data_IF_528382507755
#
_entry.id   IF_528382507755
#
_cell.length_a   1.000
_cell.length_b   1.000
_cell.length_c   1.000
_cell.angle_alpha   90.00
_cell.angle_beta   90.00
_cell.angle_gamma   90.00
#
_symmetry.space_group_name_H-M   'P 1'
#
loop_
_entity.id
_entity.type
_entity.pdbx_description
1 polymer ?
#
# COMPACT_ATOMS: atom_id res chain seq x y z
N UNK A 1 2.96 -16.24 31.16
CA UNK A 1 3.82 -15.31 30.84
C UNK A 1 3.11 -14.78 29.72
N UNK A 2 2.20 -12.95 29.59
CA UNK A 2 1.86 -12.92 28.52
C UNK A 2 2.76 -12.76 27.52
N UNK A 3 2.59 -12.75 26.48
CA UNK A 3 3.63 -12.61 25.65
C UNK A 3 3.00 -10.83 25.09
N UNK A 4 3.66 -9.95 25.46
CA UNK A 4 3.77 -8.49 25.14
C UNK A 4 3.91 -8.04 23.92
N UNK A 5 2.61 -8.45 22.96
CA UNK A 5 2.88 -7.82 21.06
C UNK A 5 3.56 -6.39 21.29
N UNK A 6 4.67 -6.39 21.19
CA UNK A 6 5.22 -4.42 21.17
C UNK A 6 4.94 -4.74 19.51
N UNK A 7 4.65 -3.37 19.37
CA UNK A 7 4.42 -2.96 17.62
C UNK A 7 5.39 -3.49 17.12
N UNK A 8 5.38 -4.04 15.99
CA UNK A 8 6.51 -4.40 15.12
C UNK A 8 6.42 -3.60 14.47
N UNK A 9 7.78 -1.94 14.60
CA UNK A 9 8.35 -1.18 14.21
C UNK A 9 9.51 -2.27 13.28
N UNK A 10 8.85 -2.88 12.85
CA UNK A 10 9.51 -3.44 11.09
C UNK A 10 10.10 -2.78 10.15
N UNK A 11 10.65 -2.54 8.70
CA UNK A 11 10.86 -1.95 7.63
C UNK A 11 9.36 -1.50 7.85
N UNK A 12 9.20 -0.31 7.50
CA UNK A 12 7.99 0.65 7.54
C UNK A 12 7.41 0.33 5.73
N UNK A 13 6.16 -0.26 5.79
CA UNK A 13 5.48 -0.84 4.74
C UNK A 13 5.24 0.62 3.78
N UNK A 14 6.27 0.28 2.66
CA UNK A 14 6.22 1.41 1.86
C UNK A 14 5.26 1.18 0.70
N UNK A 15 4.54 0.07 0.92
CA UNK A 15 3.05 0.23 0.32
C UNK A 15 2.14 1.03 0.96
N UNK A 16 1.58 0.04 2.15
CA UNK A 16 0.42 0.58 3.11
C UNK A 16 0.36 2.13 3.70
N UNK A 17 1.13 3.07 3.00
CA UNK A 17 0.85 4.37 3.63
C UNK A 17 -0.62 5.43 3.42
N UNK A 18 -0.65 6.19 4.29
CA UNK A 18 -1.91 6.78 3.77
C UNK A 18 -1.58 7.87 2.55
N UNK A 19 -0.23 7.78 2.10
CA UNK A 19 -0.19 8.85 1.10
C UNK A 19 -0.35 7.64 0.04
N UNK A 20 -0.28 6.79 0.26
CA UNK A 20 -0.44 5.99 -1.30
C UNK A 20 -1.48 5.11 -1.45
N UNK A 21 -2.34 5.34 -0.27
CA UNK A 21 -4.00 5.04 0.10
C UNK A 21 -4.38 6.37 -1.02
N UNK A 22 -4.41 7.35 -0.44
CA UNK A 22 -4.91 8.51 -1.10
C UNK A 22 -4.79 8.69 -2.37
N UNK A 23 -3.42 8.25 -2.88
CA UNK A 23 -3.12 8.38 -4.46
C UNK A 23 -4.02 7.14 -5.15
N UNK A 24 -3.81 6.02 -4.74
CA UNK A 24 -4.90 4.84 -5.28
C UNK A 24 -6.07 5.32 -5.45
N UNK A 25 -6.69 6.08 -4.09
CA UNK A 25 -7.85 6.07 -4.69
C UNK A 25 -8.26 7.37 -5.85
N UNK A 26 -7.22 8.17 -5.73
CA UNK A 26 -7.40 9.29 -6.78
C UNK A 26 -7.39 8.62 -8.17
N UNK A 27 -6.78 8.02 -8.44
CA UNK A 27 -5.99 7.36 -9.60
C UNK A 27 -7.64 6.25 -10.21
N UNK A 28 -8.34 5.70 -9.35
CA UNK A 28 -9.13 4.68 -9.48
C UNK A 28 -10.16 5.56 -9.78
N UNK A 29 -10.65 6.74 -9.08
CA UNK A 29 -11.70 7.44 -9.10
C UNK A 29 -11.53 8.63 -10.44
N UNK A 30 -10.51 8.43 -11.32
CA UNK A 30 -10.31 9.36 -12.24
C UNK A 30 -10.14 8.21 -13.32
N UNK A 31 -9.71 7.07 -13.70
CA UNK A 31 -10.01 5.84 -14.25
C UNK A 31 -9.90 4.62 -13.70
N UNK A 32 -11.86 4.29 -13.57
CA UNK A 32 -12.00 3.24 -12.81
C UNK A 32 -11.68 1.63 -14.03
N UNK A 33 -11.40 1.43 -14.97
CA UNK A 33 -10.52 0.61 -15.61
C UNK A 33 -8.77 0.43 -15.51
N UNK A 34 -8.22 1.07 -14.37
CA UNK A 34 -6.96 0.84 -14.68
C UNK A 34 -6.64 -0.15 -13.46
N UNK A 35 -5.70 -1.12 -14.22
CA UNK A 35 -5.76 -2.48 -13.49
C UNK A 35 -4.62 -2.35 -12.32
N UNK A 36 -4.98 -3.08 -11.56
CA UNK A 36 -3.68 -2.97 -10.22
C UNK A 36 -2.19 -2.78 -10.59
N UNK A 37 -1.51 -3.85 -11.62
CA UNK A 37 -0.33 -3.20 -12.18
C UNK A 37 -0.12 -2.05 -12.61
N UNK A 38 -0.85 -1.44 -13.34
CA UNK A 38 -0.99 -0.08 -13.90
C UNK A 38 -0.53 0.80 -12.67
N UNK A 39 -1.57 0.93 -11.76
CA UNK A 39 -1.35 1.54 -10.48
C UNK A 39 -0.39 1.17 -9.78
N UNK A 40 -0.01 0.22 -9.46
CA UNK A 40 1.04 -0.02 -8.71
C UNK A 40 2.57 0.19 -9.47
N UNK A 41 2.73 0.35 -10.67
CA UNK A 41 3.84 0.59 -11.75
C UNK A 41 3.72 2.63 -11.68
N UNK A 42 2.78 3.25 -11.68
CA UNK A 42 2.28 4.29 -11.20
C UNK A 42 2.84 5.03 -10.05
N UNK A 43 2.96 3.90 -8.98
CA UNK A 43 2.99 4.53 -7.36
C UNK A 43 4.49 3.71 -7.12
N UNK A 44 5.14 2.95 -7.84
CA UNK A 44 6.44 2.58 -7.41
C UNK A 44 6.26 1.34 -6.26
N UNK A 45 4.79 0.99 -6.42
CA UNK A 45 4.87 -0.04 -5.62
C UNK A 45 5.17 -1.34 -5.59
N UNK A 46 5.28 -2.58 -5.28
CA UNK A 46 5.64 -3.98 -5.81
C UNK A 46 3.99 -4.43 -5.75
N UNK A 47 3.61 -4.91 -6.54
CA UNK A 47 2.44 -5.51 -7.04
C UNK A 47 2.09 -7.07 -6.12
N UNK A 48 1.74 -6.85 -4.68
CA UNK A 48 1.85 -7.87 -3.87
C UNK A 48 2.33 -7.65 -2.63
N UNK A 49 2.94 -6.69 -2.54
CA UNK A 49 3.38 -5.88 -1.33
C UNK A 49 2.25 -6.44 -0.29
N UNK A 50 2.30 -7.08 0.71
CA UNK A 50 1.51 -7.83 2.03
C UNK A 50 2.45 -7.01 3.49
N UNK A 51 1.57 -7.20 4.20
CA UNK A 51 2.55 -6.65 5.45
C UNK A 51 0.71 -6.31 6.29
#
# INVERSE_FOLDING_TARGET
TAVKDLSRFGRPSTSNTDENVKRVKKLVFENCYMSERKIAAELNILNGSVH
#
